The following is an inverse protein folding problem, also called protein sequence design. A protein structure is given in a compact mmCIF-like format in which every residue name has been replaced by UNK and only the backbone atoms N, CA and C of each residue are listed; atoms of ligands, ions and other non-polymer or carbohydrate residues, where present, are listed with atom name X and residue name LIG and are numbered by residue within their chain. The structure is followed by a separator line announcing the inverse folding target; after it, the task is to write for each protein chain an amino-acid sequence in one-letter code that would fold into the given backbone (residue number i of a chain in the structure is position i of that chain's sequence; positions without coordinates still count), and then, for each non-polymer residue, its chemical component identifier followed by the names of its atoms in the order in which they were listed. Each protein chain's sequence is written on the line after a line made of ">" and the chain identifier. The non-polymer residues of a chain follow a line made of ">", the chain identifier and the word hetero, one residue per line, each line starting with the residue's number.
data_IF_319695469365
#
_entry.id   IF_319695469365
#
_cell.length_a   1.000
_cell.length_b   1.000
_cell.length_c   1.000
_cell.angle_alpha   90.00
_cell.angle_beta   90.00
_cell.angle_gamma   90.00
#
_symmetry.space_group_name_H-M   'P 1'
#
loop_
_entity.id
_entity.type
_entity.pdbx_description
1 polymer ?
#
# COMPACT_ATOMS: atom_id res chain seq x y z
N UNK A 1 -24.88 28.55 27.41
CA UNK A 1 -26.28 29.76 26.95
C UNK A 1 -27.09 28.79 27.16
N UNK A 2 -28.38 27.75 27.57
CA UNK A 2 -29.18 27.05 27.91
C UNK A 2 -29.04 26.94 29.30
N UNK A 3 -27.67 26.57 30.28
CA UNK A 3 -28.13 26.73 31.59
C UNK A 3 -28.25 27.85 32.17
N UNK A 4 -27.27 29.00 31.62
CA UNK A 4 -27.83 30.46 32.17
C UNK A 4 -28.74 30.84 32.10
N UNK A 5 -29.82 30.93 30.75
CA UNK A 5 -31.20 31.00 30.78
C UNK A 5 -31.76 30.52 31.95
N UNK A 6 -31.49 28.98 32.45
CA UNK A 6 -32.68 28.30 33.08
C UNK A 6 -32.01 28.84 34.70
N UNK A 7 -31.11 29.48 34.91
CA UNK A 7 -31.08 30.19 36.39
C UNK A 7 -31.71 32.04 35.90
N UNK A 8 -32.37 32.29 34.87
CA UNK A 8 -33.13 33.31 35.35
C UNK A 8 -32.71 34.42 34.11
N UNK A 9 -31.31 34.29 34.10
CA UNK A 9 -31.03 35.46 33.19
C UNK A 9 -31.33 35.64 32.20
N UNK A 10 -31.67 37.09 31.31
CA UNK A 10 -32.28 37.38 30.11
C UNK A 10 -30.98 37.47 29.12
N UNK A 11 -31.84 36.93 27.73
CA UNK A 11 -30.65 36.52 26.36
C UNK A 11 -29.75 37.78 26.66
N UNK A 12 -30.04 38.97 26.97
CA UNK A 12 -28.99 40.02 26.24
C UNK A 12 -27.80 39.84 27.32
N UNK A 13 -28.05 39.53 29.06
CA UNK A 13 -27.02 39.21 29.66
C UNK A 13 -26.15 38.24 29.76
N UNK A 14 -26.91 36.60 28.85
CA UNK A 14 -26.23 35.40 28.17
C UNK A 14 -25.29 35.93 27.44
N UNK A 15 -25.98 36.44 26.36
CA UNK A 15 -25.03 36.88 25.07
C UNK A 15 -23.75 37.85 25.38
N UNK A 16 -23.66 38.92 26.28
CA UNK A 16 -22.87 39.57 26.74
C UNK A 16 -21.83 38.73 27.72
N UNK A 17 -21.97 37.89 28.34
CA UNK A 17 -21.17 36.74 29.37
C UNK A 17 -20.14 35.94 28.27
N UNK A 18 -20.72 35.71 27.17
CA UNK A 18 -20.23 34.33 26.39
C UNK A 18 -20.10 35.12 25.19
N UNK A 19 -20.02 36.39 25.14
CA UNK A 19 -19.32 36.68 24.05
C UNK A 19 -20.03 36.74 22.44
N UNK A 20 -21.32 36.58 22.61
CA UNK A 20 -22.29 36.29 21.65
C UNK A 20 -22.64 37.07 21.23
N UNK A 21 -23.57 37.29 19.97
CA UNK A 21 -24.89 37.91 19.76
C UNK A 21 -26.24 37.84 20.21
N UNK A 22 -26.88 38.57 20.62
CA UNK A 22 -28.17 38.13 21.66
C UNK A 22 -29.10 37.30 20.58
N UNK A 23 -28.84 37.19 19.52
CA UNK A 23 -29.85 36.19 18.16
C UNK A 23 -29.35 35.04 18.37
N UNK A 24 -28.19 34.82 18.36
CA UNK A 24 -27.94 33.06 18.49
C UNK A 24 -28.19 32.81 20.37
N UNK A 25 -28.22 33.10 21.35
CA UNK A 25 -29.02 33.10 22.46
C UNK A 25 -30.33 32.82 22.11
N UNK A 26 -30.85 33.12 21.59
CA UNK A 26 -32.77 33.29 21.25
C UNK A 26 -32.40 31.86 20.46
N UNK A 27 -31.78 31.89 19.03
CA UNK A 27 -31.95 30.53 18.38
C UNK A 27 -31.80 29.66 19.70
N UNK A 28 -30.89 29.20 20.20
CA UNK A 28 -30.35 27.68 20.77
C UNK A 28 -31.38 27.56 21.91
N UNK A 29 -31.90 28.53 22.40
CA UNK A 29 -32.94 28.70 23.70
C UNK A 29 -34.31 27.78 22.86
N UNK A 30 -34.85 28.50 21.71
CA UNK A 30 -36.02 27.96 21.10
C UNK A 30 -35.72 26.95 20.41
N UNK A 31 -34.84 26.24 19.79
CA UNK A 31 -34.32 24.70 19.54
C UNK A 31 -34.68 24.37 21.06
N UNK A 32 -34.15 24.63 21.66
CA UNK A 32 -34.06 23.53 23.14
C UNK A 32 -35.79 23.26 23.83
N UNK A 33 -36.28 24.26 23.80
CA UNK A 33 -37.99 24.63 24.58
C UNK A 33 -38.73 23.65 23.40
N UNK A 34 -38.01 23.41 22.23
CA UNK A 34 -38.58 22.93 21.07
C UNK A 34 -38.89 21.33 21.31
N UNK A 35 -37.09 20.76 20.94
CA UNK A 35 -37.10 19.68 20.90
C UNK A 35 -35.60 19.16 21.78
N UNK A 36 -35.58 19.52 22.69
CA UNK A 36 -34.78 19.60 23.78
C UNK A 36 -33.41 19.58 23.59
N UNK A 37 -32.43 18.68 24.12
CA UNK A 37 -30.94 18.48 23.87
C UNK A 37 -30.50 18.22 22.56
N UNK A 38 -31.21 17.10 22.38
CA UNK A 38 -30.86 16.50 20.43
C UNK A 38 -30.59 17.39 19.70
N UNK A 39 -31.40 18.67 20.07
CA UNK A 39 -31.47 19.91 18.97
C UNK A 39 -30.23 20.84 18.91
N UNK A 40 -29.70 20.87 20.21
CA UNK A 40 -28.16 21.43 20.27
C UNK A 40 -26.89 21.18 19.74
N UNK A 41 -27.51 20.64 18.46
CA UNK A 41 -26.08 19.98 17.74
C UNK A 41 -26.30 20.68 16.04
N UNK A 42 -25.37 20.97 15.53
CA UNK A 42 -24.92 21.73 14.58
C UNK A 42 -25.71 20.81 13.60
N UNK A 43 -27.36 21.50 12.60
CA UNK A 43 -27.88 20.61 11.42
C UNK A 43 -27.24 20.37 10.45
N UNK A 44 -27.36 19.05 9.46
CA UNK A 44 -26.33 18.73 8.26
C UNK A 44 -26.68 19.81 7.35
N UNK A 45 -25.24 20.68 6.90
CA UNK A 45 -25.01 21.56 6.31
C UNK A 45 -25.13 21.22 4.91
N UNK A 46 -25.53 21.08 4.05
CA UNK A 46 -25.93 20.63 2.38
C UNK A 46 -24.23 21.30 2.43
N UNK A 47 -23.17 20.87 1.97
CA UNK A 47 -22.30 20.94 1.33
C UNK A 47 -22.04 21.59 0.04
N UNK A 48 -21.11 22.18 -1.05
CA UNK A 48 -21.15 22.28 -1.92
C UNK A 48 -21.86 20.82 -3.22
N UNK A 49 -22.36 20.96 -3.93
CA UNK A 49 -23.23 20.71 -4.63
C UNK A 49 -21.95 19.51 -5.72
N UNK A 50 -22.53 18.33 -5.91
CA UNK A 50 -21.80 17.34 -6.09
C UNK A 50 -21.83 18.29 -8.03
N UNK A 51 -20.30 18.50 -8.67
CA UNK A 51 -20.33 19.08 -9.73
C UNK A 51 -19.96 18.04 -10.85
N UNK A 52 -19.61 17.01 -10.09
CA UNK A 52 -19.13 15.47 -11.27
C UNK A 52 -20.32 14.23 -11.21
N UNK A 53 -20.87 13.76 -11.86
CA UNK A 53 -22.18 12.78 -12.22
C UNK A 53 -21.57 11.38 -12.08
N UNK A 54 -22.34 10.62 -11.59
CA UNK A 54 -22.05 9.22 -11.68
C UNK A 54 -21.39 8.32 -12.79
N UNK A 55 -22.18 9.15 -13.73
CA UNK A 55 -21.78 8.56 -15.15
C UNK A 55 -19.84 9.13 -15.34
N UNK A 56 -19.70 10.01 -14.70
CA UNK A 56 -18.52 10.82 -15.53
C UNK A 56 -17.79 9.67 -14.17
N UNK A 57 -17.99 9.23 -13.21
CA UNK A 57 -17.20 8.48 -12.54
C UNK A 57 -16.77 7.10 -12.95
N UNK A 58 -18.37 6.88 -13.70
CA UNK A 58 -18.03 5.23 -14.12
C UNK A 58 -17.33 5.29 -15.44
N UNK A 59 -17.33 6.37 -16.57
CA UNK A 59 -16.46 6.49 -17.21
C UNK A 59 -15.19 6.16 -17.30
N UNK A 60 -14.89 7.16 -15.66
CA UNK A 60 -13.29 7.16 -15.45
C UNK A 60 -12.51 5.74 -14.64
N UNK A 61 -13.85 5.07 -14.10
CA UNK A 61 -13.54 4.15 -13.61
C UNK A 61 -13.23 2.72 -15.17
N UNK A 62 -14.12 2.94 -15.67
CA UNK A 62 -14.00 2.03 -17.21
C UNK A 62 -12.53 2.09 -17.99
N UNK A 63 -12.24 3.10 -18.16
CA UNK A 63 -11.40 3.74 -18.84
C UNK A 63 -10.29 3.13 -18.13
N UNK A 64 -9.75 3.38 -17.01
CA UNK A 64 -8.71 3.14 -15.76
C UNK A 64 -8.82 1.17 -16.31
N UNK A 65 -9.63 0.87 -15.94
CA UNK A 65 -9.43 -0.70 -16.06
C UNK A 65 -9.43 -1.45 -17.05
N UNK A 66 -9.59 -0.71 -18.42
CA UNK A 66 -9.95 -1.62 -19.37
C UNK A 66 -9.14 -0.85 -21.09
N UNK A 67 -8.01 0.25 -20.50
CA UNK A 67 -7.40 1.15 -21.14
C UNK A 67 -6.09 1.28 -21.37
N UNK A 68 -4.82 1.52 -21.65
CA UNK A 68 -4.04 2.36 -21.36
C UNK A 68 -3.62 3.61 -22.19
N UNK A 69 -3.02 4.37 -22.00
CA UNK A 69 -2.77 5.75 -22.67
C UNK A 69 -1.52 5.47 -23.79
N UNK A 70 -1.86 6.04 -25.07
CA UNK A 70 -0.97 5.68 -25.90
C UNK A 70 0.23 5.33 -25.66
N UNK A 71 1.35 6.86 -25.08
CA UNK A 71 2.27 6.54 -25.01
C UNK A 71 2.97 6.28 -23.14
N UNK A 72 2.18 5.83 -22.62
CA UNK A 72 2.53 5.05 -21.04
C UNK A 72 2.07 4.13 -20.90
N UNK A 73 2.73 2.71 -19.69
CA UNK A 73 2.61 1.57 -19.56
C UNK A 73 1.09 1.60 -18.50
N UNK A 74 0.81 2.73 -17.70
CA UNK A 74 -0.42 2.97 -16.90
C UNK A 74 -0.90 4.12 -17.44
N UNK A 75 -2.58 4.55 -16.96
CA UNK A 75 -2.61 6.14 -16.36
C UNK A 75 -2.26 6.65 -15.56
N UNK A 76 -1.52 8.05 -15.93
CA UNK A 76 -1.44 8.98 -14.37
C UNK A 76 -2.60 9.97 -14.16
N UNK A 77 -2.48 10.44 -13.04
CA UNK A 77 -3.72 11.37 -12.84
C UNK A 77 -4.01 12.41 -13.80
N UNK A 78 -2.62 13.17 -14.49
CA UNK A 78 -2.81 14.12 -15.73
C UNK A 78 -3.14 13.75 -17.08
N UNK A 79 -2.85 12.61 -17.05
CA UNK A 79 -3.23 12.29 -18.75
C UNK A 79 -4.63 11.01 -18.23
N UNK A 80 -5.42 10.89 -17.32
CA UNK A 80 -6.85 10.72 -17.31
C UNK A 80 -7.52 11.79 -17.09
N UNK A 81 -7.14 12.95 -16.04
CA UNK A 81 -7.50 14.04 -16.58
C UNK A 81 -7.49 14.94 -17.76
N UNK A 82 -6.12 14.63 -18.41
CA UNK A 82 -6.92 15.31 -20.07
C UNK A 82 -7.70 14.73 -20.93
N UNK A 83 -7.60 13.27 -20.44
CA UNK A 83 -8.62 12.18 -21.54
C UNK A 83 -9.52 12.48 -21.28
N UNK A 84 -10.56 12.95 -20.25
CA UNK A 84 -11.81 13.14 -19.26
C UNK A 84 -11.98 14.45 -19.00
N UNK A 85 -11.27 15.48 -19.26
CA UNK A 85 -11.66 17.16 -19.00
C UNK A 85 -11.95 16.85 -17.42
N UNK A 86 -11.58 16.64 -16.74
CA UNK A 86 -11.84 16.58 -15.07
C UNK A 86 -10.60 16.63 -14.56
N UNK A 87 -10.63 17.54 -13.48
CA UNK A 87 -9.91 18.33 -12.66
C UNK A 87 -8.42 16.81 -11.84
N UNK A 88 -7.53 17.13 -12.25
CA UNK A 88 -6.74 15.96 -11.75
C UNK A 88 -6.98 15.58 -9.86
N UNK A 89 -7.61 16.72 -9.26
CA UNK A 89 -8.08 16.28 -7.58
C UNK A 89 -9.17 15.14 -8.02
N UNK A 90 -9.79 15.91 -9.37
CA UNK A 90 -10.94 14.53 -9.15
C UNK A 90 -10.75 13.37 -9.63
N UNK A 91 -9.54 13.09 -10.37
CA UNK A 91 -9.52 11.92 -10.49
C UNK A 91 -8.86 11.19 -9.48
N UNK A 92 -7.87 11.81 -8.66
CA UNK A 92 -7.33 11.24 -7.54
C UNK A 92 -8.16 10.81 -6.48
N UNK A 93 -9.33 11.69 -6.65
CA UNK A 93 -10.23 11.59 -5.51
C UNK A 93 -11.19 10.21 -5.60
N UNK A 94 -11.49 9.67 -7.09
CA UNK A 94 -12.11 8.92 -7.39
C UNK A 94 -11.21 7.43 -7.22
N UNK A 95 -10.38 7.68 -7.92
CA UNK A 95 -9.00 6.34 -7.75
C UNK A 95 -8.98 6.36 -6.36
N UNK A 96 -8.96 7.15 -5.06
CA UNK A 96 -8.20 7.03 -3.93
C UNK A 96 -9.76 6.19 -2.97
N UNK A 97 -11.20 6.49 -3.59
CA UNK A 97 -12.58 6.01 -3.12
C UNK A 97 -12.61 4.70 -3.95
N UNK A 98 -12.36 4.27 -4.89
CA UNK A 98 -12.50 2.75 -5.48
C UNK A 98 -11.13 2.27 -5.51
N UNK A 99 -9.93 2.66 -4.60
CA UNK A 99 -9.09 1.59 -4.66
C UNK A 99 -8.50 1.54 -5.84
N UNK A 100 -8.35 2.24 -7.06
CA UNK A 100 -7.96 2.24 -7.93
C UNK A 100 -6.22 2.55 -8.30
N UNK A 101 -4.94 1.53 -8.11
CA UNK A 101 -3.86 2.19 -8.42
C UNK A 101 -3.19 1.48 -9.74
N UNK A 102 -3.60 1.90 -11.07
CA UNK A 102 -2.65 1.90 -11.65
C UNK A 102 -1.34 1.46 -12.55
N UNK A 103 -1.01 2.12 -11.88
CA UNK A 103 0.40 1.71 -11.59
C UNK A 103 1.17 0.71 -10.57
N UNK A 104 0.19 0.09 -10.40
CA UNK A 104 0.38 -1.12 -9.59
C UNK A 104 0.22 -2.38 -10.16
N UNK A 105 0.85 -3.27 -10.48
CA UNK A 105 0.16 -4.25 -10.92
C UNK A 105 0.99 -5.99 -10.21
N UNK A 106 0.17 -6.96 -9.85
CA UNK A 106 0.29 -7.86 -8.95
C UNK A 106 0.63 -9.21 -9.89
N UNK A 107 1.99 -9.92 -9.68
CA UNK A 107 1.50 -11.34 -10.16
C UNK A 107 0.58 -12.46 -9.88
N UNK A 108 -0.02 -13.19 -10.27
CA UNK A 108 -0.68 -14.31 -9.58
C UNK A 108 -0.09 -15.49 -10.08
N UNK A 109 -0.27 -16.66 -9.57
CA UNK A 109 0.14 -17.63 -9.77
C UNK A 109 -0.82 -18.82 -9.83
N UNK A 110 -1.94 -19.41 -11.15
CA UNK A 110 -2.72 -20.31 -10.32
C UNK A 110 -1.78 -21.63 -10.41
N UNK A 111 -2.02 -22.37 -9.47
CA UNK A 111 -1.80 -23.74 -9.60
C UNK A 111 -3.18 -24.40 -10.05
N UNK A 112 -2.48 -25.17 -10.80
CA UNK A 112 -3.81 -26.51 -11.09
C UNK A 112 -3.47 -27.66 -10.58
N UNK A 113 -3.08 -27.97 -9.38
CA UNK A 113 -2.94 -29.24 -8.82
C UNK A 113 -4.30 -29.30 -7.84
N UNK A 114 -5.02 -30.53 -8.42
CA UNK A 114 -6.22 -30.73 -7.35
C UNK A 114 -5.31 -30.95 -5.90
N UNK A 115 -4.11 -31.66 -5.82
CA UNK A 115 -4.02 -31.36 -4.21
C UNK A 115 -3.00 -30.45 -3.83
N UNK A 116 -3.11 -29.56 -4.29
CA UNK A 116 -2.36 -28.62 -4.15
C UNK A 116 -2.31 -27.80 -2.98
N UNK A 117 -3.72 -27.97 -1.75
CA UNK A 117 -3.85 -27.56 -0.60
C UNK A 117 -3.65 -28.57 0.14
N UNK A 118 -3.94 -29.80 -0.39
CA UNK A 118 -3.56 -30.72 0.44
C UNK A 118 -1.67 -31.26 1.00
N UNK A 119 -1.48 -31.08 -0.38
CA UNK A 119 0.18 -30.88 -0.43
C UNK A 119 0.96 -29.35 0.37
N UNK A 120 0.27 -28.38 0.08
CA UNK A 120 0.63 -26.99 1.31
C UNK A 120 0.82 -27.99 2.60
N UNK A 121 -0.72 -28.33 2.84
CA UNK A 121 -0.61 -28.26 4.51
C UNK A 121 0.41 -29.30 5.12
N UNK A 122 0.55 -30.57 3.90
CA UNK A 122 2.11 -31.63 4.66
C UNK A 122 3.34 -30.80 4.37
N UNK A 123 3.67 -30.15 3.69
CA UNK A 123 4.94 -29.03 3.68
C UNK A 123 4.68 -28.00 4.73
N UNK A 124 4.01 -27.58 5.48
CA UNK A 124 3.54 -26.67 6.40
C UNK A 124 3.67 -27.56 7.24
N UNK A 125 3.11 -28.55 7.82
CA UNK A 125 3.16 -29.94 8.95
C UNK A 125 4.49 -29.90 8.64
N UNK A 126 5.09 -29.82 8.55
CA UNK A 126 6.98 -30.32 8.25
C UNK A 126 7.26 -29.61 9.01
N UNK A 127 7.32 -28.12 8.55
CA UNK A 127 7.84 -26.70 9.09
C UNK A 127 7.08 -26.35 10.41
N UNK A 128 5.66 -26.76 11.13
CA UNK A 128 5.46 -26.61 12.03
C UNK A 128 5.77 -27.89 13.28
N UNK A 129 6.01 -28.65 13.11
CA UNK A 129 6.11 -29.87 13.54
C UNK A 129 6.95 -31.04 13.42
N UNK A 130 8.21 -30.34 12.97
CA UNK A 130 9.23 -31.99 12.51
C UNK A 130 9.75 -33.08 12.91
N UNK A 131 9.71 -33.86 12.12
CA UNK A 131 9.72 -35.23 12.72
C UNK A 131 11.41 -35.38 13.52
N UNK A 132 10.73 -36.35 14.94
CA UNK A 132 11.88 -36.81 15.59
C UNK A 132 13.49 -36.73 14.97
N UNK A 133 14.55 -36.11 15.38
CA UNK A 133 15.48 -36.64 14.80
C UNK A 133 15.53 -36.03 13.42
N UNK A 134 15.25 -35.28 12.56
CA UNK A 134 14.94 -34.77 11.18
C UNK A 134 15.55 -33.63 10.89
N UNK A 135 16.29 -33.18 10.06
CA UNK A 135 16.64 -31.88 10.12
C UNK A 135 15.62 -30.91 8.49
N UNK A 136 15.21 -30.22 8.67
CA UNK A 136 13.92 -29.71 7.64
C UNK A 136 14.78 -28.33 6.98
N UNK A 137 15.36 -28.55 5.99
CA UNK A 137 15.88 -27.42 5.25
C UNK A 137 14.87 -26.62 3.56
N UNK A 138 14.59 -25.48 3.44
CA UNK A 138 14.03 -25.05 2.62
C UNK A 138 15.16 -24.45 1.42
N UNK A 139 15.07 -25.45 0.22
CA UNK A 139 16.42 -24.78 -0.38
C UNK A 139 15.59 -24.02 -1.92
N UNK A 140 16.70 -23.01 -2.11
CA UNK A 140 15.90 -22.37 -2.89
C UNK A 140 17.13 -21.59 -3.77
N UNK A 141 17.11 -21.41 -5.15
CA UNK A 141 18.23 -20.52 -6.22
C UNK A 141 17.60 -18.76 -6.82
N UNK A 142 18.74 -18.65 -6.36
CA UNK A 142 18.40 -16.72 -6.97
C UNK A 142 19.74 -16.85 -8.09
N UNK A 143 19.03 -17.14 -9.69
CA UNK A 143 19.89 -17.31 -10.56
C UNK A 143 19.91 -15.51 -11.39
N UNK A 144 20.79 -15.60 -11.89
CA UNK A 144 21.12 -14.65 -13.08
C UNK A 144 21.36 -13.11 -12.40
N UNK A 145 21.69 -13.48 -10.76
CA UNK A 145 21.91 -12.15 -10.01
C UNK A 145 23.31 -11.37 -11.08
N UNK A 146 22.91 -10.30 -11.56
CA UNK A 146 24.04 -9.20 -11.94
C UNK A 146 24.39 -8.59 -10.88
N UNK A 147 25.81 -9.22 -11.25
CA UNK A 147 27.00 -8.00 -10.31
C UNK A 147 27.58 -6.96 -11.18
N UNK A 148 26.30 -5.58 -10.64
CA UNK A 148 26.45 -4.40 -11.01
C UNK A 148 27.09 -3.63 -10.20
N UNK A 149 28.21 -2.82 -10.75
CA UNK A 149 28.59 -1.60 -9.40
C UNK A 149 28.57 -0.62 -10.62
N UNK A 150 28.50 0.94 -9.59
CA UNK A 150 28.75 2.01 -10.43
C UNK A 150 29.58 2.55 -10.54
N UNK A 151 30.48 3.41 -11.59
CA UNK A 151 31.58 4.11 -11.68
C UNK A 151 31.80 5.06 -10.56
N UNK A 152 30.74 5.69 -10.36
CA UNK A 152 31.02 7.17 -9.00
C UNK A 152 29.90 6.49 -8.26
N UNK A 153 30.11 6.68 -6.63
CA UNK A 153 29.50 6.96 -5.75
C UNK A 153 28.03 7.57 -5.97
N UNK A 154 27.17 7.23 -5.12
CA UNK A 154 25.56 7.53 -5.32
C UNK A 154 25.56 8.55 -4.62
N UNK A 155 25.13 10.21 -5.15
CA UNK A 155 25.29 11.27 -4.82
C UNK A 155 23.52 11.03 -3.75
N UNK A 156 23.66 11.14 -2.30
CA UNK A 156 22.57 11.31 -1.81
C UNK A 156 21.39 12.09 -1.99
N UNK A 157 20.02 12.34 -2.31
CA UNK A 157 18.88 13.17 -2.37
C UNK A 157 19.13 14.12 -1.23
N UNK A 158 19.30 15.29 -1.28
CA UNK A 158 18.96 16.45 -0.54
C UNK A 158 17.81 17.29 -0.51
N UNK A 159 17.39 18.16 0.18
CA UNK A 159 16.60 19.21 -0.37
C UNK A 159 16.78 19.92 -1.05
N UNK A 160 16.38 19.74 -2.80
CA UNK A 160 16.33 20.71 -3.95
C UNK A 160 17.09 19.94 -4.92
N UNK A 161 18.13 19.03 -4.10
CA UNK A 161 18.71 18.00 -5.06
C UNK A 161 18.33 16.57 -5.43
N UNK A 162 17.69 15.87 -6.28
CA UNK A 162 17.61 14.64 -6.68
C UNK A 162 18.42 13.42 -6.08
N UNK A 163 18.31 12.62 -5.93
CA UNK A 163 19.70 11.19 -5.50
C UNK A 163 20.70 11.59 -7.03
N UNK A 164 21.43 11.40 -7.45
CA UNK A 164 21.86 11.46 -8.92
C UNK A 164 22.92 10.09 -8.92
N UNK A 165 23.06 9.25 -9.78
CA UNK A 165 23.11 8.14 -10.06
C UNK A 165 24.13 8.44 -11.35
N UNK A 166 25.47 8.15 -11.69
CA UNK A 166 25.94 7.66 -12.88
C UNK A 166 25.06 6.90 -13.64
N UNK A 167 24.62 7.03 -14.64
CA UNK A 167 24.18 6.12 -16.01
C UNK A 167 25.08 4.98 -16.35
N UNK A 168 26.24 5.04 -16.30
CA UNK A 168 27.22 3.78 -16.90
C UNK A 168 27.26 3.00 -15.51
N UNK A 169 27.28 2.02 -15.66
CA UNK A 169 27.71 0.67 -14.83
C UNK A 169 28.36 -0.38 -15.23
N UNK A 170 29.41 -0.55 -13.96
CA UNK A 170 30.51 -1.65 -14.53
C UNK A 170 29.74 -2.87 -14.37
N UNK A 171 29.91 -3.98 -15.27
CA UNK A 171 29.60 -5.26 -15.21
C UNK A 171 30.43 -6.05 -14.72
N UNK A 172 30.64 -6.55 -13.81
CA UNK A 172 31.25 -7.90 -12.69
C UNK A 172 31.13 -9.02 -13.33
N UNK A 173 29.84 -9.60 -14.15
CA UNK A 173 29.53 -10.14 -14.51
C UNK A 173 28.35 -11.17 -14.15
N UNK A 174 27.87 -12.16 -13.69
CA UNK A 174 26.42 -12.75 -13.29
C UNK A 174 26.65 -14.01 -12.92
N UNK A 175 26.24 -14.39 -11.41
CA UNK A 175 26.46 -15.31 -10.31
C UNK A 175 25.07 -15.58 -10.23
N UNK A 176 25.11 -17.24 -9.63
CA UNK A 176 23.66 -17.92 -9.09
C UNK A 176 24.19 -18.12 -7.69
N UNK A 177 23.04 -17.79 -6.93
CA UNK A 177 23.34 -18.43 -5.36
C UNK A 177 22.23 -19.06 -5.49
N UNK A 178 22.84 -20.32 -4.58
CA UNK A 178 21.99 -21.20 -3.85
C UNK A 178 22.08 -20.80 -2.66
N UNK A 179 21.13 -21.34 -1.69
CA UNK A 179 20.84 -21.36 -0.24
C UNK A 179 19.57 -22.57 0.30
N UNK A 180 20.26 -22.74 1.43
CA UNK A 180 19.61 -23.59 2.50
C UNK A 180 19.16 -22.99 3.27
N UNK A 181 17.74 -22.77 3.62
CA UNK A 181 17.02 -21.81 5.21
C UNK A 181 16.94 -23.25 6.38
N UNK A 182 17.54 -23.06 7.05
CA UNK A 182 17.07 -24.26 8.52
C UNK A 182 16.18 -23.52 8.91
N UNK A 183 14.44 -23.90 8.69
CA UNK A 183 13.92 -23.83 9.11
C UNK A 183 13.13 -23.47 10.90
N UNK A 184 14.28 -24.53 11.52
CA UNK A 184 14.16 -24.29 13.15
C UNK A 184 15.04 -23.16 13.75
N UNK A 185 16.14 -23.49 13.17
CA UNK A 185 17.16 -21.99 13.39
C UNK A 185 17.09 -20.53 12.74
N UNK A 186 16.86 -20.75 11.77
CA UNK A 186 16.65 -19.39 10.55
C UNK A 186 18.16 -19.38 10.26
N UNK A 187 18.94 -19.71 10.54
CA UNK A 187 20.34 -19.96 9.90
C UNK A 187 20.13 -20.35 8.39
N UNK A 188 21.08 -19.70 7.44
CA UNK A 188 21.40 -19.73 5.76
C UNK A 188 22.68 -20.32 5.49
N UNK A 189 22.68 -21.36 4.98
CA UNK A 189 23.80 -21.99 4.26
C UNK A 189 23.62 -21.33 2.87
N UNK A 190 24.89 -20.61 2.25
CA UNK A 190 24.58 -20.04 1.04
C UNK A 190 26.28 -20.44 0.25
N UNK A 191 25.91 -20.14 -0.98
CA UNK A 191 26.83 -20.09 -1.82
C UNK A 191 26.71 -19.66 -3.70
N UNK A 192 27.53 -19.44 -3.94
CA UNK A 192 27.61 -18.57 -5.30
C UNK A 192 28.25 -19.11 -6.34
N UNK A 193 27.69 -19.37 -7.31
CA UNK A 193 28.35 -20.00 -8.27
C UNK A 193 28.29 -19.02 -9.24
N UNK A 194 29.27 -19.55 -10.58
CA UNK A 194 29.67 -18.88 -12.05
C UNK A 194 28.60 -19.64 -12.86
N UNK A 195 28.09 -20.46 -12.72
CA UNK A 195 27.19 -21.14 -13.39
C UNK A 195 26.18 -21.55 -12.98
N UNK A 196 25.09 -21.45 -13.54
CA UNK A 196 23.77 -22.36 -13.04
C UNK A 196 23.30 -23.98 -13.65
N UNK A 197 24.43 -24.68 -13.18
CA UNK A 197 23.72 -26.08 -13.82
C UNK A 197 23.85 -27.03 -12.53
N UNK A 198 22.81 -28.86 -12.75
CA UNK A 198 23.01 -29.29 -11.95
C UNK A 198 24.08 -29.79 -11.43
N UNK A 199 25.79 -29.90 -11.51
CA UNK A 199 26.39 -29.88 -11.75
C UNK A 199 26.98 -29.14 -9.91
N UNK A 200 26.45 -27.70 -10.12
CA UNK A 200 26.75 -26.90 -9.00
C UNK A 200 25.85 -27.14 -8.04
N UNK A 201 24.46 -27.67 -8.42
CA UNK A 201 23.76 -27.99 -7.40
C UNK A 201 23.77 -29.19 -6.56
N UNK A 202 24.40 -29.69 -7.23
CA UNK A 202 24.56 -31.07 -6.51
C UNK A 202 26.21 -31.22 -5.43
N UNK A 203 27.34 -30.34 -5.63
CA UNK A 203 28.22 -29.73 -4.99
C UNK A 203 27.47 -28.75 -4.26
N UNK A 204 26.51 -27.96 -4.05
CA UNK A 204 25.67 -27.41 -2.91
C UNK A 204 25.37 -28.14 -2.18
N UNK A 205 24.64 -29.20 -2.47
CA UNK A 205 24.06 -30.47 -1.82
C UNK A 205 24.56 -31.05 -0.96
N UNK A 206 26.18 -31.27 -1.10
CA UNK A 206 27.06 -32.24 -0.82
C UNK A 206 27.66 -31.10 0.25
N UNK A 207 27.13 -30.02 0.21
CA UNK A 207 28.26 -28.99 0.88
C UNK A 207 27.16 -29.06 2.20
N UNK A 208 25.67 -28.85 1.76
CA UNK A 208 24.80 -28.77 3.03
C UNK A 208 25.02 -30.33 4.45
N UNK A 209 24.99 -31.57 3.72
CA UNK A 209 25.60 -32.61 3.84
C UNK A 209 26.86 -32.62 5.36
N UNK A 210 28.14 -31.44 4.19
CA UNK A 210 28.77 -31.58 5.22
C UNK A 210 28.68 -30.51 6.28
N UNK A 211 27.93 -29.62 6.43
CA UNK A 211 27.85 -28.66 7.38
C UNK A 211 26.87 -29.04 8.82
N UNK A 212 25.77 -29.76 8.16
CA UNK A 212 24.64 -30.48 8.67
C UNK A 212 24.97 -31.18 9.56
N UNK A 213 24.80 -31.73 10.76
CA UNK A 213 25.09 -33.03 11.59
C UNK A 213 24.63 -34.20 11.21
#
# INVERSE_FOLDING_TARGET
>A
MVLLCAEGLQSKEVAERLGVHEHTVGKWRRRFVQNGIEELTDEYREGRPRTVSDMQVAQVIERTLNSTPKDATHWSIRSMASATGLSHTTIRRIWAAFGLQPHRSETFKLLTDPLFVDKGQDIVGLYMSPPNRAVVLCVDEKSQIQALDREQPVLPMVPGVPERRTHTYVRNGTTSLFAALDVATGAVIGKCYNRHRATEFLDFLKRIDAVMP
#
